data_IF_264597185975
#
_entry.id   IF_264597185975
#
_cell.length_a   1.000
_cell.length_b   1.000
_cell.length_c   1.000
_cell.angle_alpha   90.00
_cell.angle_beta   90.00
_cell.angle_gamma   90.00
#
_symmetry.space_group_name_H-M   'P 1'
#
loop_
_entity.id
_entity.type
_entity.pdbx_description
1 polymer ?
#
# COMPACT_ATOMS: atom_id res chain seq x y z
N UNK A 1 -5.96 11.50 -0.80
CA UNK A 1 -5.27 10.88 0.69
C UNK A 1 -4.43 12.09 1.24
N UNK A 2 -3.95 13.24 0.79
CA UNK A 2 -3.12 14.36 2.04
C UNK A 2 -3.77 14.00 3.14
N UNK A 3 -5.08 14.61 3.54
CA UNK A 3 -5.65 14.64 4.16
C UNK A 3 -6.11 13.44 5.57
N UNK A 4 -5.80 12.50 4.98
CA UNK A 4 -5.63 10.78 5.71
C UNK A 4 -4.59 11.56 6.56
N UNK A 5 -2.95 11.44 6.21
CA UNK A 5 -1.88 11.22 6.19
C UNK A 5 -1.63 12.85 7.27
N UNK A 6 -2.08 13.87 7.09
CA UNK A 6 -1.99 14.94 8.08
C UNK A 6 -2.40 14.48 9.13
N UNK A 7 -3.81 13.63 9.08
CA UNK A 7 -4.61 13.41 10.67
C UNK A 7 -3.68 12.41 11.04
N UNK A 8 -3.43 11.81 10.57
CA UNK A 8 -1.99 10.65 11.07
C UNK A 8 -1.21 11.24 11.88
N UNK A 9 -0.63 12.30 11.19
CA UNK A 9 0.87 13.39 11.72
C UNK A 9 0.51 13.68 12.75
N UNK A 10 -0.59 14.64 12.74
CA UNK A 10 -1.30 15.01 14.41
C UNK A 10 -1.40 14.31 15.49
N UNK A 11 -1.49 12.97 15.12
CA UNK A 11 -1.45 12.22 16.43
C UNK A 11 -0.52 11.57 16.57
N UNK A 12 0.33 11.10 15.90
CA UNK A 12 2.02 11.13 15.94
C UNK A 12 2.67 11.65 17.11
N UNK A 13 2.56 13.00 16.24
CA UNK A 13 3.38 14.37 16.78
C UNK A 13 2.32 14.50 18.43
N UNK A 14 1.10 14.50 18.35
CA UNK A 14 0.79 14.32 19.76
C UNK A 14 0.55 13.69 20.46
N UNK A 15 1.15 12.12 20.36
CA UNK A 15 1.57 11.57 20.91
C UNK A 15 2.95 11.04 21.71
N UNK A 16 3.73 12.18 20.83
CA UNK A 16 5.38 11.39 21.15
C UNK A 16 6.05 10.47 20.75
N UNK A 17 5.55 9.62 20.34
CA UNK A 17 5.63 8.62 20.35
C UNK A 17 6.07 7.70 18.92
N UNK A 18 7.42 6.95 18.70
CA UNK A 18 7.94 6.70 17.23
C UNK A 18 7.15 5.45 17.41
N UNK A 19 5.76 5.25 17.55
CA UNK A 19 5.44 4.09 17.31
C UNK A 19 5.31 3.60 15.90
N UNK A 20 4.58 4.95 14.82
CA UNK A 20 4.39 4.52 13.64
C UNK A 20 5.27 5.35 12.45
N UNK A 21 5.60 4.35 11.48
CA UNK A 21 6.58 5.22 10.41
C UNK A 21 6.22 5.01 9.26
N UNK A 22 6.41 5.74 8.27
CA UNK A 22 5.86 5.85 6.81
C UNK A 22 6.59 5.59 6.14
N UNK A 23 6.76 4.70 5.16
CA UNK A 23 7.57 3.70 4.14
C UNK A 23 7.05 4.27 2.81
N UNK A 24 7.16 4.66 1.58
CA UNK A 24 6.65 5.11 0.43
C UNK A 24 7.76 3.58 -0.53
N UNK A 25 7.02 2.89 -1.26
CA UNK A 25 7.68 2.09 -2.15
C UNK A 25 7.20 2.73 -3.77
N UNK A 26 7.95 3.63 -4.64
CA UNK A 26 7.59 4.08 -5.99
C UNK A 26 7.82 3.79 -6.72
N UNK A 27 7.24 3.05 -7.72
CA UNK A 27 8.07 2.65 -9.30
C UNK A 27 8.87 3.78 -9.97
N UNK A 28 9.10 5.10 -9.50
CA UNK A 28 9.52 5.93 -9.89
C UNK A 28 11.08 5.57 -10.30
N UNK A 29 11.82 6.15 -11.18
CA UNK A 29 13.35 6.13 -11.62
C UNK A 29 14.01 7.12 -10.95
N UNK A 30 14.85 6.94 -10.19
CA UNK A 30 16.03 7.93 -9.17
C UNK A 30 15.91 8.80 -10.16
N UNK A 31 16.49 9.35 -11.68
CA UNK A 31 16.33 10.59 -11.59
C UNK A 31 15.11 11.39 -11.83
N UNK A 32 14.12 11.11 -11.58
CA UNK A 32 13.02 11.85 -11.36
C UNK A 32 12.29 12.15 -9.87
N UNK A 33 13.35 11.67 -9.52
CA UNK A 33 13.05 11.82 -7.39
C UNK A 33 13.15 13.19 -7.21
N UNK A 34 13.41 14.12 -7.18
CA UNK A 34 12.99 15.72 -6.91
C UNK A 34 11.38 15.75 -6.90
N UNK A 35 11.30 15.50 -8.32
CA UNK A 35 10.02 16.05 -8.50
C UNK A 35 8.59 15.41 -7.90
N UNK A 36 9.36 14.12 -7.24
CA UNK A 36 8.86 13.23 -6.29
C UNK A 36 8.86 13.71 -4.69
N UNK A 37 9.82 13.71 -4.24
CA UNK A 37 9.89 14.50 -3.06
C UNK A 37 9.38 15.78 -2.89
N UNK A 38 9.00 16.75 -3.60
CA UNK A 38 8.55 17.98 -3.50
C UNK A 38 6.67 17.51 -3.60
N UNK A 39 6.27 16.34 -4.41
CA UNK A 39 4.96 16.20 -3.78
C UNK A 39 4.63 15.46 -2.82
N UNK A 40 5.71 14.55 -2.21
CA UNK A 40 5.33 13.81 -1.19
C UNK A 40 5.72 14.79 -0.05
N UNK A 41 6.33 15.62 -0.04
CA UNK A 41 6.68 16.81 1.03
C UNK A 41 5.75 17.91 1.64
N UNK A 42 5.06 18.01 -0.37
CA UNK A 42 3.64 18.97 0.16
C UNK A 42 2.13 18.12 0.84
N UNK A 43 2.16 17.06 0.87
CA UNK A 43 1.16 16.15 1.11
C UNK A 43 1.00 15.28 1.78
N UNK A 44 2.19 14.44 1.88
CA UNK A 44 2.96 13.26 2.45
C UNK A 44 3.37 13.15 4.09
N UNK A 45 3.42 12.57 5.16
CA UNK A 45 4.14 12.71 5.97
C UNK A 45 5.66 12.14 5.92
N UNK A 46 6.85 12.59 6.41
CA UNK A 46 8.03 12.34 6.69
C UNK A 46 8.01 11.00 6.71
N UNK A 47 8.81 10.50 5.87
CA UNK A 47 8.80 8.85 5.68
C UNK A 47 10.11 8.64 4.65
N UNK A 48 10.70 7.14 4.98
CA UNK A 48 11.69 6.52 4.22
C UNK A 48 11.00 6.24 3.00
N UNK A 49 11.75 6.30 1.70
CA UNK A 49 11.28 5.89 0.39
C UNK A 49 11.94 5.45 0.02
N UNK A 50 11.82 4.00 -1.11
CA UNK A 50 12.23 3.28 -1.99
C UNK A 50 11.74 3.61 -3.13
N UNK A 51 13.19 3.87 -4.23
CA UNK A 51 12.67 4.23 -5.88
C UNK A 51 13.32 3.23 -6.22
N UNK A 52 12.98 3.19 -8.02
CA UNK A 52 13.29 2.31 -8.65
C UNK A 52 14.97 2.89 -9.33
N UNK A 53 16.09 1.70 -8.80
CA UNK A 53 17.51 2.22 -9.18
C UNK A 53 17.23 2.42 -10.66
N UNK A 54 17.93 3.38 -11.57
CA UNK A 54 18.03 3.38 -12.81
C UNK A 54 18.69 4.54 -13.05
N UNK A 55 19.85 4.65 -13.65
CA UNK A 55 20.83 5.32 -14.01
C UNK A 55 20.76 5.90 -15.01
N UNK A 56 20.95 7.11 -15.44
CA UNK A 56 21.41 7.87 -16.55
C UNK A 56 22.34 7.57 -17.37
N UNK A 57 23.23 6.93 -16.70
CA UNK A 57 24.46 6.31 -17.31
C UNK A 57 23.74 4.91 -18.20
N UNK A 58 22.87 4.02 -17.97
CA UNK A 58 22.54 3.36 -18.47
C UNK A 58 21.08 3.40 -19.20
N UNK A 59 20.97 3.51 -20.34
CA UNK A 59 19.55 4.20 -21.02
C UNK A 59 19.06 2.87 -21.18
N UNK A 60 19.26 1.44 -21.20
CA UNK A 60 18.84 0.47 -21.22
C UNK A 60 18.16 0.09 -19.83
N UNK A 61 18.39 0.65 -18.88
CA UNK A 61 18.08 0.29 -17.21
C UNK A 61 16.86 1.24 -17.30
N UNK A 62 16.29 2.26 -18.40
CA UNK A 62 15.14 3.23 -18.04
C UNK A 62 14.44 2.12 -18.92
N UNK A 63 14.41 1.90 -19.79
CA UNK A 63 13.52 0.84 -20.97
C UNK A 63 13.28 -0.15 -19.98
N UNK A 64 14.04 -1.04 -19.36
CA UNK A 64 14.08 -2.15 -18.51
C UNK A 64 13.16 -1.72 -17.14
N UNK A 65 13.25 -0.61 -16.76
CA UNK A 65 12.04 0.36 -15.73
C UNK A 65 10.74 0.05 -15.94
N UNK A 66 10.80 1.32 -17.43
CA UNK A 66 9.65 0.62 -17.98
C UNK A 66 8.55 -0.09 -18.60
N UNK A 67 9.38 -1.34 -19.13
CA UNK A 67 8.89 -2.66 -18.92
C UNK A 67 8.43 -3.97 -17.15
N UNK A 68 9.61 -3.22 -16.43
CA UNK A 68 9.11 -3.77 -14.76
C UNK A 68 7.75 -3.11 -14.27
N UNK A 69 7.64 -2.09 -15.07
CA UNK A 69 6.23 -1.27 -14.93
C UNK A 69 4.80 -2.21 -15.19
N UNK A 70 5.17 -3.22 -16.15
CA UNK A 70 3.88 -4.35 -16.45
C UNK A 70 3.88 -5.43 -15.66
N UNK A 71 5.37 -5.65 -14.64
CA UNK A 71 6.01 -6.95 -13.45
C UNK A 71 5.07 -7.12 -12.20
N UNK A 72 5.33 -4.94 -11.83
CA UNK A 72 5.47 -4.79 -10.69
C UNK A 72 6.43 -5.26 -9.55
N UNK A 73 7.46 -6.44 -10.22
CA UNK A 73 8.15 -6.84 -9.20
C UNK A 73 9.27 -6.17 -8.53
N UNK A 74 9.35 -4.61 -8.79
CA UNK A 74 10.26 -3.70 -8.20
C UNK A 74 9.59 -3.61 -6.96
N UNK A 75 8.45 -2.91 -6.98
CA UNK A 75 7.75 -2.84 -5.75
C UNK A 75 7.30 -3.63 -4.94
N UNK A 76 7.07 -4.81 -5.20
CA UNK A 76 7.28 -6.44 -4.28
C UNK A 76 8.52 -6.34 -3.46
N UNK A 77 9.16 -6.40 -4.14
CA UNK A 77 10.86 -6.27 -3.46
C UNK A 77 11.14 -5.37 -2.59
N UNK A 78 10.86 -4.10 -3.17
CA UNK A 78 10.52 -3.00 -2.08
C UNK A 78 9.76 -3.06 -0.81
N UNK A 79 8.57 -4.20 -0.92
CA UNK A 79 7.99 -4.28 0.46
C UNK A 79 8.71 -5.46 1.44
N UNK A 80 8.73 -6.44 0.66
CA UNK A 80 9.55 -7.29 1.39
C UNK A 80 10.81 -7.06 1.18
N UNK A 81 12.00 -6.05 1.24
CA UNK A 81 13.13 -5.66 2.05
C UNK A 81 12.54 -4.73 3.06
N UNK A 82 11.73 -4.04 3.25
CA UNK A 82 11.34 -3.47 4.75
C UNK A 82 10.72 -4.01 5.26
N UNK A 83 9.86 -5.59 5.42
CA UNK A 83 9.50 -6.41 5.88
C UNK A 83 10.72 -7.11 6.37
N UNK A 84 11.58 -7.23 6.07
CA UNK A 84 12.68 -8.11 6.48
C UNK A 84 14.22 -7.04 7.30
N UNK A 85 13.49 -5.57 7.04
CA UNK A 85 14.60 -4.70 7.70
C UNK A 85 14.07 -4.63 9.03
N UNK A 86 12.80 -4.61 8.68
CA UNK A 86 12.00 -4.25 10.23
C UNK A 86 11.26 -5.85 10.73
N UNK A 87 12.04 -7.09 11.06
CA UNK A 87 11.22 -8.02 11.35
C UNK A 87 10.67 -8.36 12.43
N UNK A 88 10.32 -7.21 13.32
CA UNK A 88 9.23 -7.17 14.42
C UNK A 88 8.04 -5.78 14.13
N UNK A 89 8.11 -5.41 13.21
CA UNK A 89 7.34 -4.11 12.87
C UNK A 89 5.63 -4.79 12.29
N UNK A 90 4.93 -4.98 12.62
CA UNK A 90 3.32 -4.72 12.01
C UNK A 90 3.13 -3.81 10.83
N UNK A 91 2.87 -4.43 10.20
CA UNK A 91 2.69 -3.20 8.77
C UNK A 91 1.17 -3.17 8.60
N UNK A 92 0.86 -1.95 7.64
CA UNK A 92 -0.12 -1.61 7.06
C UNK A 92 0.45 -1.03 5.54
N UNK A 93 -0.49 -1.79 4.66
CA UNK A 93 -0.32 -1.53 3.26
C UNK A 93 -1.27 -0.64 2.62
N UNK A 94 -1.14 0.10 2.02
CA UNK A 94 -1.63 1.06 1.68
C UNK A 94 -2.33 1.37 -0.09
N UNK A 95 -2.56 0.90 -0.80
CA UNK A 95 -2.66 0.97 -2.17
C UNK A 95 -4.29 1.57 -3.07
N UNK A 96 -3.74 1.09 -4.02
CA UNK A 96 -5.41 1.52 -5.19
C UNK A 96 -5.61 0.54 -5.43
N UNK A 97 -6.48 0.25 -6.11
CA UNK A 97 -7.41 -1.38 -6.65
C UNK A 97 -6.79 -1.58 -8.17
N UNK A 98 -5.68 -1.13 -8.39
CA UNK A 98 -5.07 -1.20 -9.84
C UNK A 98 -4.56 -2.65 -9.73
N UNK A 99 -5.01 -3.64 -10.32
CA UNK A 99 -4.83 -5.10 -10.00
C UNK A 99 -3.28 -6.18 -9.91
N UNK A 100 -2.65 -4.98 -10.30
CA UNK A 100 -1.28 -5.35 -10.00
C UNK A 100 -0.42 -5.48 -9.05
N UNK A 101 -1.32 -4.05 -8.37
CA UNK A 101 -1.04 -4.03 -6.88
C UNK A 101 -1.70 -4.39 -6.03
N UNK A 102 -2.67 -4.93 -5.97
CA UNK A 102 -3.32 -5.98 -4.97
C UNK A 102 -2.90 -7.60 -5.12
N UNK A 103 -2.59 -7.91 -6.50
CA UNK A 103 -1.71 -9.34 -6.16
C UNK A 103 -0.12 -8.95 -5.49
N UNK A 104 0.32 -7.90 -5.55
CA UNK A 104 1.57 -7.61 -4.46
C UNK A 104 0.80 -7.64 -3.21
N UNK A 105 -0.18 -7.34 -2.88
CA UNK A 105 -0.36 -7.26 -1.40
C UNK A 105 -0.96 -8.98 -1.17
N UNK A 106 -1.36 -9.63 -1.65
CA UNK A 106 -1.75 -10.99 -1.89
C UNK A 106 -0.34 -11.84 -1.75
N UNK A 107 0.31 -11.56 -2.44
CA UNK A 107 1.65 -12.16 -2.16
C UNK A 107 2.55 -12.38 -1.22
N UNK A 108 2.13 -10.90 -0.14
CA UNK A 108 3.07 -10.26 0.72
C UNK A 108 1.82 -11.19 1.98
N UNK A 109 0.52 -11.22 1.72
CA UNK A 109 0.06 -11.79 2.88
C UNK A 109 0.04 -13.42 3.24
N UNK A 110 0.22 -13.98 1.40
CA UNK A 110 0.91 -15.54 1.43
C UNK A 110 1.90 -15.58 2.48
N UNK A 111 3.31 -14.74 2.06
CA UNK A 111 4.70 -14.59 2.55
C UNK A 111 4.81 -14.56 4.03
N UNK A 112 3.98 -13.55 4.17
CA UNK A 112 4.07 -12.75 5.76
C UNK A 112 2.68 -12.29 6.32
N UNK A 113 1.79 -13.66 6.96
CA UNK A 113 0.61 -13.48 6.91
C UNK A 113 -0.13 -13.01 8.56
N UNK A 114 1.30 -13.18 9.64
CA UNK A 114 1.14 -12.84 10.87
C UNK A 114 1.98 -11.02 11.17
N UNK A 115 2.54 -10.92 10.15
CA UNK A 115 3.09 -9.29 9.75
C UNK A 115 2.21 -8.19 9.41
N UNK A 116 0.90 -8.78 8.50
CA UNK A 116 0.42 -7.72 7.99
C UNK A 116 -0.89 -7.50 8.53
N UNK A 117 -1.52 -6.63 9.44
CA UNK A 117 -2.22 -6.26 9.87
C UNK A 117 -3.62 -5.87 9.48
N UNK A 118 -3.02 -5.16 8.25
CA UNK A 118 -4.20 -4.03 7.74
C UNK A 118 -3.57 -4.41 5.86
N UNK A 119 -4.49 -4.35 4.81
CA UNK A 119 -4.44 -3.96 3.67
C UNK A 119 -5.82 -2.81 3.24
N UNK A 120 -5.14 -2.05 3.13
CA UNK A 120 -6.38 -0.54 2.79
C UNK A 120 -6.14 -0.63 1.47
N UNK A 121 -7.66 -0.62 1.32
CA UNK A 121 -7.74 -0.81 -0.68
C UNK A 121 -8.48 0.43 -1.14
N UNK A 122 -7.96 1.46 -2.34
CA UNK A 122 -8.93 2.33 -2.51
C UNK A 122 -9.59 1.70 -3.40
N UNK A 123 -11.14 2.19 -3.74
CA UNK A 123 -11.54 2.47 -4.99
C UNK A 123 -12.32 0.82 -5.43
N UNK A 124 -12.38 0.17 -4.66
CA UNK A 124 -12.95 -1.30 -4.53
C UNK A 124 -14.73 -1.18 -4.91
N UNK A 125 -14.97 -0.60 -6.35
CA UNK A 125 -16.05 -0.42 -6.66
C UNK A 125 -17.36 -1.71 -6.70
N UNK A 126 -17.97 -1.09 -5.44
CA UNK A 126 -19.58 -1.29 -5.74
C UNK A 126 -19.68 -0.93 -7.19
N UNK A 127 -20.57 -2.01 -8.00
CA UNK A 127 -21.07 -1.07 -9.05
C UNK A 127 -21.33 0.17 -9.41
N UNK A 128 -20.72 0.96 -9.87
CA UNK A 128 -21.15 2.32 -10.22
C UNK A 128 -22.29 1.88 -10.58
N UNK A 129 -23.86 1.99 -10.55
CA UNK A 129 -24.76 2.13 -11.73
C UNK A 129 -24.93 2.84 -12.78
N UNK A 130 -23.90 3.78 -12.70
CA UNK A 130 -23.51 4.77 -13.50
C UNK A 130 -22.05 4.36 -14.70
N UNK A 131 -21.76 3.37 -14.48
CA UNK A 131 -20.66 2.77 -15.16
C UNK A 131 -19.29 3.27 -15.78
N UNK A 132 -19.26 5.09 -14.87
CA UNK A 132 -17.91 5.91 -15.24
C UNK A 132 -16.38 5.46 -14.58
N UNK A 133 -15.72 4.49 -14.47
CA UNK A 133 -14.90 4.28 -14.18
C UNK A 133 -14.21 3.53 -15.66
N UNK A 134 -13.00 4.55 -15.64
CA UNK A 134 -12.78 4.07 -17.25
C UNK A 134 -12.21 3.10 -17.80
N UNK A 135 -11.67 2.61 -16.76
CA UNK A 135 -10.54 1.65 -16.91
C UNK A 135 -11.05 -0.01 -17.03
N UNK A 136 -11.60 -0.69 -18.17
CA UNK A 136 -12.25 -1.99 -17.84
C UNK A 136 -11.19 -3.56 -17.74
N UNK A 137 -10.26 -2.75 -17.37
CA UNK A 137 -9.01 -4.11 -17.23
C UNK A 137 -9.06 -3.95 -15.71
N UNK A 138 -9.34 -2.98 -14.79
CA UNK A 138 -9.16 -2.99 -13.49
C UNK A 138 -10.35 -3.21 -12.49
N UNK A 139 -11.23 -3.77 -12.74
CA UNK A 139 -12.52 -3.88 -11.74
C UNK A 139 -12.58 -5.15 -10.96
N UNK A 140 -11.45 -4.82 -10.01
CA UNK A 140 -11.53 -5.98 -8.40
C UNK A 140 -12.73 -5.13 -7.51
N UNK A 141 -13.82 -6.59 -7.41
CA UNK A 141 -14.80 -6.83 -6.97
C UNK A 141 -14.50 -6.38 -5.02
N UNK A 142 -14.98 -6.32 -4.16
CA UNK A 142 -14.86 -6.51 -2.92
C UNK A 142 -14.92 -8.35 -2.55
N UNK A 143 -15.91 -8.61 -3.05
CA UNK A 143 -15.56 -10.05 -3.36
C UNK A 143 -15.02 -11.06 -3.78
N UNK A 144 -13.87 -10.57 -4.93
CA UNK A 144 -12.92 -11.23 -5.51
C UNK A 144 -11.87 -10.77 -4.79
N UNK A 145 -11.67 -9.09 -4.06
CA UNK A 145 -10.52 -9.05 -3.01
C UNK A 145 -10.88 -10.23 -1.57
N UNK A 146 -11.89 -10.35 -1.41
CA UNK A 146 -11.82 -11.02 -0.37
C UNK A 146 -11.32 -12.94 -0.38
N UNK A 147 -12.04 -13.36 -1.48
CA UNK A 147 -11.49 -14.81 -2.17
C UNK A 147 -10.19 -14.85 -2.62
N UNK A 148 -9.37 -13.55 -3.21
CA UNK A 148 -8.56 -13.95 -3.39
C UNK A 148 -7.08 -13.97 -2.17
N UNK A 149 -7.67 -13.21 -1.13
CA UNK A 149 -6.89 -12.74 0.22
C UNK A 149 -7.08 -14.46 1.22
N UNK A 150 -8.35 -14.75 0.86
CA UNK A 150 -9.01 -16.23 1.53
C UNK A 150 -8.03 -17.05 1.49
N UNK A 151 -7.77 -17.51 0.20
CA UNK A 151 -7.03 -18.81 -0.43
C UNK A 151 -5.24 -18.78 -0.28
N UNK A 152 -4.93 -17.08 0.09
CA UNK A 152 -3.51 -17.09 0.70
C UNK A 152 -3.25 -17.50 2.07
N UNK A 153 -4.54 -17.23 3.09
CA UNK A 153 -4.13 -17.01 4.24
C UNK A 153 -4.01 -18.32 5.07
N UNK A 154 -3.17 -18.49 6.13
CA UNK A 154 -3.77 -19.46 7.48
C UNK A 154 -5.12 -19.61 7.30
N UNK A 155 -5.43 -21.29 8.02
CA UNK A 155 -6.78 -21.36 8.35
C UNK A 155 -6.97 -20.76 9.38
N UNK A 156 -6.18 -20.73 10.08
CA UNK A 156 -6.70 -19.90 11.70
C UNK A 156 -6.98 -17.97 11.07
N UNK A 157 -6.40 -17.62 10.30
CA UNK A 157 -6.55 -15.96 10.35
C UNK A 157 -7.95 -15.85 8.78
N UNK A 158 -8.33 -17.19 8.02
CA UNK A 158 -9.34 -17.09 6.62
C UNK A 158 -10.54 -16.56 7.55
N UNK A 159 -10.77 -16.39 9.08
CA UNK A 159 -12.25 -15.56 9.02
C UNK A 159 -12.14 -14.44 9.64
N UNK A 160 -10.57 -13.92 9.30
CA UNK A 160 -10.51 -12.69 9.41
C UNK A 160 -9.92 -12.18 8.70
N UNK A 161 -10.67 -12.48 7.30
CA UNK A 161 -10.41 -11.63 5.86
C UNK A 161 -10.99 -10.34 5.78
N UNK A 162 -11.85 -9.77 6.62
CA UNK A 162 -13.06 -8.92 6.19
C UNK A 162 -12.38 -7.81 7.43
N UNK A 163 -11.46 -8.21 8.34
CA UNK A 163 -10.31 -7.14 8.97
C UNK A 163 -9.32 -7.22 8.48
N UNK A 164 -8.46 -7.85 7.62
CA UNK A 164 -7.31 -7.81 7.00
C UNK A 164 -7.71 -6.73 5.93
N UNK A 165 -8.78 -7.02 4.77
CA UNK A 165 -8.98 -6.06 4.19
C UNK A 165 -9.88 -5.08 4.10
N UNK A 166 -9.57 -3.29 3.98
CA UNK A 166 -9.83 -2.75 4.65
C UNK A 166 -10.73 -1.87 2.96
N UNK A 167 -11.85 -2.34 2.55
CA UNK A 167 -12.10 -1.18 1.34
C UNK A 167 -12.53 0.42 1.86
N UNK A 168 -11.71 1.07 0.96
CA UNK A 168 -12.58 2.43 1.33
C UNK A 168 -13.00 3.44 -0.19
N UNK A 169 -13.36 4.06 -0.62
CA UNK A 169 -13.92 5.31 -1.55
C UNK A 169 -13.25 6.40 -0.97
N UNK A 170 -13.68 7.35 0.16
CA UNK A 170 -13.33 8.02 0.22
C UNK A 170 -12.04 8.58 1.28
N UNK A 171 -11.53 9.10 1.25
CA UNK A 171 -10.30 8.80 1.91
C UNK A 171 -10.87 9.50 3.52
N UNK A 172 -11.65 10.18 3.77
CA UNK A 172 -12.35 10.56 4.71
C UNK A 172 -12.71 9.58 5.86
N UNK A 173 -13.11 8.37 5.32
CA UNK A 173 -13.59 7.07 5.81
C UNK A 173 -12.27 6.68 6.72
N UNK A 174 -11.33 6.97 6.69
CA UNK A 174 -9.85 6.57 7.28
C UNK A 174 -9.71 7.90 8.22
N UNK A 175 -10.39 8.66 8.41
CA UNK A 175 -9.82 9.85 9.19
C UNK A 175 -10.90 9.31 10.66
N UNK A 176 -9.72 9.11 11.70
CA UNK A 176 -9.56 8.94 12.84
C UNK A 176 -9.32 7.67 13.61
N UNK A 177 -9.07 6.51 12.23
CA UNK A 177 -8.08 5.32 12.97
C UNK A 177 -7.36 5.15 13.99
N UNK A 178 -7.46 4.93 14.67
CA UNK A 178 -5.95 4.53 15.99
C UNK A 178 -5.60 3.54 15.64
N UNK A 179 -4.11 4.32 14.43
CA UNK A 179 -2.62 3.37 13.95
C UNK A 179 -2.24 3.15 15.67
N UNK A 180 -1.63 3.47 16.33
CA UNK A 180 -1.14 2.96 17.52
C UNK A 180 -1.12 1.79 18.69
N UNK A 181 -2.44 1.51 18.63
CA UNK A 181 -2.84 0.39 19.28
C UNK A 181 -2.05 -0.88 19.28
N UNK A 182 -1.91 -1.82 19.56
CA UNK A 182 -1.52 -3.01 19.75
C UNK A 182 -2.32 -4.14 20.44
N UNK A 183 -3.28 -4.97 19.66
CA UNK A 183 -2.94 -5.29 18.08
C UNK A 183 -3.89 -4.10 17.02
N UNK A 184 -3.11 -3.45 16.77
CA UNK A 184 -3.13 -2.91 15.64
C UNK A 184 -4.93 -3.10 14.78
N UNK A 185 -6.03 -2.43 15.47
CA UNK A 185 -7.17 -2.73 14.77
C UNK A 185 -7.40 -2.09 13.44
N UNK A 186 -7.81 -2.70 12.27
CA UNK A 186 -8.10 -2.69 10.93
C UNK A 186 -9.48 -1.53 10.83
N UNK A 187 -10.91 -2.00 11.65
CA UNK A 187 -11.75 -1.19 11.65
C UNK A 187 -12.27 -1.16 13.74
#
# INVERSE_FOLDING_TARGET
MPSLFQNTLAQTYANTSTAVTFHFASGTPIPLAPSLLQFLDAYYPPGSLTLRPTSTFDPQSFINALADGIDNNFRRQAHVDILNTYATAQVMLFGDTASRTFETYVRLLEQYPGRIACVYLRNLTAVDPAGSSPNPLTRLTREQAYAQVRQVLPEEMRGRVEQIVVPFVDPGELVGMNLTTTPVKCV
#
